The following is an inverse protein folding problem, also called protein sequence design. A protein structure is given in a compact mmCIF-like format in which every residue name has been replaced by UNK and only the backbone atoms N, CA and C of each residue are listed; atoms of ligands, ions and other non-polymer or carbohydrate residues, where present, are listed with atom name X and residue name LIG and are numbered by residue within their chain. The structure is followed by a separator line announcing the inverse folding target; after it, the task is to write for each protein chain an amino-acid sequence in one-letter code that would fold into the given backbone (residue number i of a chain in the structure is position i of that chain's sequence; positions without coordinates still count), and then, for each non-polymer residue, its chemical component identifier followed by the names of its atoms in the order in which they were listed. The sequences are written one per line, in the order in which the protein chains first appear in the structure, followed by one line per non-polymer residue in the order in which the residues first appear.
data_IF_569608336767
#
_entry.id   IF_569608336767
#
_cell.length_a   1.000
_cell.length_b   1.000
_cell.length_c   1.000
_cell.angle_alpha   90.00
_cell.angle_beta   90.00
_cell.angle_gamma   90.00
#
_symmetry.space_group_name_H-M   'P 1'
#
loop_
_entity.id
_entity.type
_entity.pdbx_description
1 polymer ?
#
# COMPACT_ATOMS: atom_id res chain seq x y z
N UNK A 1 -13.73 1.85 5.92
CA UNK A 1 -13.52 0.35 5.14
C UNK A 1 -12.99 -0.32 6.05
N UNK A 2 -13.97 -1.81 5.85
CA UNK A 2 -13.40 -3.05 6.20
C UNK A 2 -12.13 -3.23 5.78
N UNK A 3 -11.79 -4.85 6.06
CA UNK A 3 -10.87 -5.58 5.57
C UNK A 3 -10.83 -6.17 3.66
N UNK A 4 -12.18 -6.32 4.28
CA UNK A 4 -12.74 -7.45 2.28
C UNK A 4 -13.07 -5.65 1.34
N UNK A 5 -13.38 -4.93 1.70
CA UNK A 5 -13.26 -3.42 1.21
C UNK A 5 -12.32 -3.06 0.80
N UNK A 6 -10.96 -2.73 1.60
CA UNK A 6 -9.92 -2.74 1.43
C UNK A 6 -9.51 -3.37 0.12
N UNK A 7 -9.29 -4.62 0.46
CA UNK A 7 -9.12 -5.85 -0.73
C UNK A 7 -9.48 -5.84 -1.68
N UNK A 8 -10.97 -5.79 -2.10
CA UNK A 8 -11.38 -5.24 -3.44
C UNK A 8 -10.98 -3.86 -3.98
N UNK A 9 -11.04 -3.05 -3.00
CA UNK A 9 -10.09 -1.76 -3.67
C UNK A 9 -8.81 -1.37 -4.12
N UNK A 10 -7.86 -2.00 -3.60
CA UNK A 10 -6.36 -2.79 -4.01
C UNK A 10 -5.98 -3.79 -5.09
N UNK A 11 -7.34 -4.34 -5.16
CA UNK A 11 -7.06 -5.38 -5.96
C UNK A 11 -6.07 -6.09 -5.51
N UNK A 12 -6.51 -6.95 -4.14
CA UNK A 12 -5.37 -8.02 -3.15
C UNK A 12 -6.33 -8.73 -2.65
N UNK A 13 -5.85 -9.66 -2.12
CA UNK A 13 -6.19 -10.57 -1.04
C UNK A 13 -6.45 -10.46 0.04
N UNK A 14 -7.61 -10.63 0.45
CA UNK A 14 -8.09 -10.35 1.81
C UNK A 14 -7.01 -10.40 2.95
N UNK A 15 -6.22 -11.71 2.91
CA UNK A 15 -4.92 -12.26 3.40
C UNK A 15 -4.02 -11.19 3.57
N UNK A 16 -3.78 -10.91 2.23
CA UNK A 16 -2.71 -9.64 2.13
C UNK A 16 -2.72 -8.70 2.85
N UNK A 17 -3.60 -8.03 3.08
CA UNK A 17 -4.48 -6.60 3.54
C UNK A 17 -3.91 -7.17 5.42
N UNK A 18 -4.85 -8.31 5.30
CA UNK A 18 -4.62 -8.62 7.18
C UNK A 18 -3.09 -8.88 7.53
N UNK A 19 -2.03 -9.34 6.81
CA UNK A 19 -0.99 -9.70 7.24
C UNK A 19 -0.32 -8.28 7.17
N UNK A 20 -0.54 -7.13 6.38
CA UNK A 20 0.04 -5.43 6.29
C UNK A 20 -0.55 -5.30 7.25
N UNK A 21 -1.79 -5.43 7.78
CA UNK A 21 -2.41 -4.94 8.60
C UNK A 21 -1.93 -5.26 10.10
N UNK A 22 -1.73 -6.02 10.36
CA UNK A 22 -0.73 -7.06 11.30
C UNK A 22 0.28 -6.28 11.79
N UNK A 23 1.09 -6.50 10.74
CA UNK A 23 2.46 -5.63 10.17
C UNK A 23 2.39 -4.54 11.09
N UNK A 24 1.98 -3.79 10.65
CA UNK A 24 1.80 -2.29 10.56
C UNK A 24 2.11 -1.60 9.51
N UNK A 25 2.39 -2.01 7.65
CA UNK A 25 2.94 -1.79 6.63
C UNK A 25 1.42 -1.05 6.23
N UNK A 26 0.56 -0.88 6.50
CA UNK A 26 -0.70 -0.71 5.95
C UNK A 26 -1.11 0.72 6.84
N UNK A 27 -2.17 1.73 6.70
CA UNK A 27 -2.89 2.67 7.58
C UNK A 27 -4.22 1.71 8.01
N UNK A 28 -4.23 0.86 9.40
CA UNK A 28 -5.31 0.24 9.87
C UNK A 28 -5.40 0.36 11.56
N UNK A 29 -6.73 0.61 11.88
CA UNK A 29 -6.97 0.59 13.03
C UNK A 29 -7.34 -0.50 14.00
N UNK A 30 -7.25 -1.21 14.75
CA UNK A 30 -8.12 -2.23 15.04
C UNK A 30 -9.10 -1.80 16.30
N UNK A 31 -10.43 -2.10 15.72
CA UNK A 31 -11.61 -1.71 16.63
C UNK A 31 -12.34 -3.12 16.85
N UNK A 32 -12.28 -3.67 18.33
CA UNK A 32 -12.68 -4.86 18.59
C UNK A 32 -11.88 -6.20 17.96
N UNK A 33 -12.67 -6.83 17.18
CA UNK A 33 -12.02 -7.82 15.83
C UNK A 33 -12.04 -7.36 15.06
N UNK A 34 -12.43 -6.09 14.47
CA UNK A 34 -12.38 -5.90 13.50
C UNK A 34 -11.06 -4.97 13.10
N UNK A 35 -10.67 -4.90 11.67
CA UNK A 35 -9.29 -3.64 11.11
C UNK A 35 -10.62 -2.78 10.44
N UNK A 36 -10.32 -1.71 10.76
CA UNK A 36 -11.40 -0.32 9.75
C UNK A 36 -9.81 0.37 9.54
N UNK A 37 -10.36 0.60 7.74
CA UNK A 37 -9.29 1.70 7.49
C UNK A 37 -10.31 3.07 6.51
N UNK A 38 -9.63 3.99 6.74
CA UNK A 38 -9.96 5.52 6.53
C UNK A 38 -9.52 5.70 4.71
N UNK A 39 -10.26 5.92 3.81
CA UNK A 39 -10.32 5.87 2.54
C UNK A 39 -9.32 7.40 2.43
N UNK A 40 -9.36 8.34 2.64
CA UNK A 40 -8.52 9.47 2.60
C UNK A 40 -6.91 9.11 3.03
N UNK A 41 -6.92 8.99 4.36
CA UNK A 41 -5.47 7.73 4.58
C UNK A 41 -4.85 6.61 3.74
N UNK A 42 -5.69 6.15 3.38
CA UNK A 42 -5.39 4.72 2.68
C UNK A 42 -4.95 5.51 0.95
N UNK A 43 -5.86 6.39 0.71
CA UNK A 43 -5.50 7.01 -0.86
C UNK A 43 -3.97 7.22 -0.46
N UNK A 44 -3.84 8.53 -0.16
CA UNK A 44 -2.74 9.07 0.70
C UNK A 44 -1.32 8.28 0.57
N UNK A 45 -1.71 7.07 1.45
CA UNK A 45 -0.43 5.76 1.38
C UNK A 45 -0.20 5.32 0.00
N UNK A 46 -1.43 5.10 -0.22
CA UNK A 46 -1.31 4.13 -1.79
C UNK A 46 -0.52 4.84 -2.64
N UNK A 47 -0.94 6.31 -2.86
CA UNK A 47 0.21 6.97 -3.94
C UNK A 47 1.24 7.16 -3.35
N UNK A 48 1.75 7.91 -1.89
CA UNK A 48 3.65 7.64 -1.56
C UNK A 48 3.71 6.14 -1.91
N UNK A 49 3.20 5.16 -1.90
CA UNK A 49 3.91 3.83 -2.61
C UNK A 49 3.99 3.53 -3.39
N UNK A 50 3.06 4.07 -4.81
CA UNK A 50 3.14 3.98 -6.02
C UNK A 50 4.40 4.67 -6.39
N UNK A 51 4.56 6.25 -5.71
CA UNK A 51 5.83 6.59 -5.99
C UNK A 51 7.19 5.89 -5.83
N UNK A 52 7.15 5.03 -4.98
CA UNK A 52 8.03 4.15 -4.23
C UNK A 52 8.75 3.40 -5.39
N UNK A 53 7.76 2.60 -5.69
CA UNK A 53 7.57 1.41 -6.77
C UNK A 53 8.46 2.34 -7.89
N UNK A 54 7.62 3.27 -8.32
CA UNK A 54 7.91 4.25 -10.12
C UNK A 54 9.45 5.03 -9.64
N UNK A 55 9.48 5.10 -8.53
CA UNK A 55 10.82 6.05 -8.26
C UNK A 55 11.91 4.80 -8.54
N UNK A 56 12.02 3.53 -8.22
CA UNK A 56 12.70 2.35 -8.22
C UNK A 56 13.25 2.24 -9.87
N UNK A 57 12.05 2.15 -10.24
CA UNK A 57 12.08 2.01 -12.10
C UNK A 57 12.49 3.79 -12.33
N UNK A 58 12.06 4.71 -11.99
CA UNK A 58 12.96 5.50 -12.57
C UNK A 58 14.74 5.81 -12.10
N UNK A 59 14.73 5.90 -11.33
CA UNK A 59 15.93 5.12 -10.73
C UNK A 59 16.90 4.24 -11.69
N UNK A 60 16.18 3.19 -11.71
CA UNK A 60 17.39 1.99 -12.66
C UNK A 60 17.07 2.49 -13.44
N UNK A 61 16.23 3.53 -14.51
CA UNK A 61 16.09 3.36 -15.88
C UNK A 61 17.52 4.90 -16.00
N UNK A 62 17.25 5.97 -15.29
CA UNK A 62 18.96 7.09 -14.95
C UNK A 62 20.15 6.57 -14.62
N UNK A 63 20.39 5.63 -13.74
CA UNK A 63 21.76 4.79 -13.71
C UNK A 63 21.85 3.84 -15.28
N UNK A 64 21.24 3.72 -16.03
CA UNK A 64 21.63 2.81 -17.67
C UNK A 64 22.01 3.90 -18.53
N UNK A 65 21.79 5.34 -18.27
CA UNK A 65 22.17 6.21 -18.93
C UNK A 65 23.49 7.44 -18.61
N UNK A 66 24.02 6.60 -17.36
CA UNK A 66 25.34 7.41 -17.40
C UNK A 66 26.71 6.72 -17.79
N UNK A 67 26.89 5.94 -18.47
CA UNK A 67 27.98 5.43 -19.28
C UNK A 67 27.93 5.56 -20.14
N UNK A 68 28.76 6.37 -21.10
CA UNK A 68 29.10 7.00 -22.22
C UNK A 68 29.86 8.03 -22.21
#
# INVERSE_FOLDING_TARGET
MTLEEVAAYLRLKPQTIYTWAQDKKIPAAKLGKEWRFKKSILDEWFLQHLDEKFNAVVKAWRQKQGEG
#
